data_IF_991013904037
#
_entry.id   IF_991013904037
#
_cell.length_a   1.000
_cell.length_b   1.000
_cell.length_c   1.000
_cell.angle_alpha   90.00
_cell.angle_beta   90.00
_cell.angle_gamma   90.00
#
_symmetry.space_group_name_H-M   'P 1'
#
loop_
_entity.id
_entity.type
_entity.pdbx_description
1 polymer ?
#
# COMPACT_ATOMS: atom_id res chain seq x y z
N UNK A 1 -7.60 22.36 17.60
CA UNK A 1 -6.18 21.74 16.52
C UNK A 1 -7.08 20.94 15.65
N UNK A 2 -7.88 21.70 14.28
CA UNK A 2 -8.19 20.81 13.39
C UNK A 2 -6.73 20.22 12.45
N UNK A 3 -5.83 19.18 13.01
CA UNK A 3 -4.87 19.03 12.71
C UNK A 3 -5.87 18.14 11.39
N UNK A 4 -5.42 18.55 10.05
CA UNK A 4 -6.52 18.66 9.09
C UNK A 4 -6.73 16.89 8.72
N UNK A 5 -7.76 16.97 7.92
CA UNK A 5 -8.38 15.88 7.18
C UNK A 5 -7.40 15.69 6.06
N UNK A 6 -6.61 14.26 6.02
CA UNK A 6 -6.24 13.44 5.29
C UNK A 6 -7.07 13.77 4.11
N UNK A 7 -6.98 14.18 2.71
CA UNK A 7 -7.68 14.08 1.60
C UNK A 7 -7.83 12.63 1.15
N UNK A 8 -9.15 12.23 1.05
CA UNK A 8 -9.23 10.47 0.60
C UNK A 8 -9.23 10.89 -0.76
N UNK A 9 -8.27 9.98 -1.34
CA UNK A 9 -7.81 9.81 -2.70
C UNK A 9 -8.85 8.75 -3.32
N UNK A 10 -9.19 9.11 -4.30
CA UNK A 10 -10.05 7.83 -4.68
C UNK A 10 -9.52 5.84 -5.15
N UNK A 11 -9.64 4.98 -5.00
CA UNK A 11 -9.03 4.18 -5.90
C UNK A 11 -8.22 3.83 -7.05
N UNK A 12 -9.15 4.74 -8.25
CA UNK A 12 -8.57 5.30 -9.41
C UNK A 12 -7.33 6.22 -9.62
N UNK A 13 -7.47 6.95 -8.52
CA UNK A 13 -6.27 7.27 -8.70
C UNK A 13 -4.89 6.72 -8.38
N UNK A 14 -4.77 5.89 -6.67
CA UNK A 14 -3.96 5.54 -6.77
C UNK A 14 -3.94 4.21 -7.64
N UNK A 15 -4.21 3.83 -8.59
CA UNK A 15 -4.05 2.65 -9.58
C UNK A 15 -3.27 3.37 -10.71
N UNK A 16 -3.22 4.63 -10.69
CA UNK A 16 -2.44 5.40 -11.88
C UNK A 16 -1.00 6.01 -11.19
N UNK A 17 -1.24 5.67 -9.69
CA UNK A 17 -0.54 6.49 -9.09
C UNK A 17 0.57 5.80 -8.33
N UNK A 18 1.65 4.62 -8.98
CA UNK A 18 2.41 3.69 -8.31
C UNK A 18 3.24 4.14 -7.00
N UNK A 19 4.18 5.48 -7.44
CA UNK A 19 5.06 5.90 -6.33
C UNK A 19 4.46 6.00 -5.16
N UNK A 20 3.51 7.05 -4.88
CA UNK A 20 2.29 7.44 -3.72
C UNK A 20 1.29 5.70 -3.15
N UNK A 21 0.95 5.48 -3.97
CA UNK A 21 0.70 4.06 -3.63
C UNK A 21 1.25 3.20 -3.07
N UNK A 22 2.20 3.09 -3.23
CA UNK A 22 3.83 2.47 -2.65
C UNK A 22 4.05 3.14 -1.57
N UNK A 23 3.78 4.08 -1.64
CA UNK A 23 4.56 5.98 -0.22
C UNK A 23 3.17 5.34 0.93
N UNK A 24 1.93 5.27 0.74
CA UNK A 24 0.93 5.20 1.22
C UNK A 24 0.74 4.19 1.53
N UNK A 25 0.43 2.76 0.95
CA UNK A 25 0.28 1.70 1.33
C UNK A 25 1.62 1.07 2.41
N UNK A 26 3.08 1.15 2.21
CA UNK A 26 4.11 1.31 3.16
C UNK A 26 3.76 1.71 4.58
N UNK A 27 3.01 3.07 4.94
CA UNK A 27 3.22 3.94 5.99
C UNK A 27 1.85 2.74 6.57
N UNK A 28 0.76 2.62 6.11
CA UNK A 28 -1.14 1.54 6.43
C UNK A 28 -0.25 0.55 7.08
N UNK A 29 0.80 0.23 6.75
CA UNK A 29 1.83 -1.25 7.21
C UNK A 29 2.34 -0.95 8.41
N UNK A 30 3.05 -0.19 8.59
CA UNK A 30 3.79 0.52 9.67
C UNK A 30 2.88 0.90 11.22
N UNK A 31 1.83 1.87 10.40
CA UNK A 31 0.76 2.01 11.68
C UNK A 31 -0.36 1.74 11.73
N UNK A 32 -0.54 0.42 11.20
CA UNK A 32 -1.52 -0.21 11.32
C UNK A 32 -2.74 0.62 11.23
N UNK A 33 -3.17 1.74 9.98
CA UNK A 33 -3.96 2.39 10.16
C UNK A 33 -5.52 1.79 9.16
N UNK A 34 -6.67 1.44 9.64
CA UNK A 34 -7.63 1.53 8.80
C UNK A 34 -8.38 2.75 8.35
N UNK A 35 -7.92 3.20 7.71
CA UNK A 35 -8.53 4.19 6.54
C UNK A 35 -8.93 3.91 5.22
N UNK A 36 -9.77 4.58 4.30
CA UNK A 36 -10.31 4.55 3.21
C UNK A 36 -8.82 4.54 2.08
N UNK A 37 -8.32 5.62 2.65
CA UNK A 37 -6.47 5.95 2.14
C UNK A 37 -5.93 4.05 2.01
N UNK A 38 -6.00 3.96 3.32
CA UNK A 38 -5.09 3.03 3.42
C UNK A 38 -5.80 1.27 2.40
N UNK A 39 -6.97 1.27 2.53
CA UNK A 39 -8.05 0.46 1.60
C UNK A 39 -7.72 0.66 0.36
N UNK A 40 -7.73 1.78 -0.42
CA UNK A 40 -7.61 2.06 -2.04
C UNK A 40 -5.86 1.98 -1.98
N UNK A 41 -5.52 2.16 -1.54
CA UNK A 41 -3.45 2.04 -1.91
C UNK A 41 -3.32 0.64 -1.62
N UNK A 42 -4.07 -0.05 -0.94
CA UNK A 42 -3.65 -2.05 -1.18
C UNK A 42 -4.08 -2.50 -1.91
N UNK A 43 -6.20 -2.26 -2.16
CA UNK A 43 -6.40 -2.51 -3.64
C UNK A 43 -4.87 -2.01 -4.83
N UNK A 44 -5.01 -0.79 -4.88
CA UNK A 44 -4.46 -0.72 -5.76
C UNK A 44 -2.65 -1.30 -6.03
N UNK A 45 -1.77 -1.53 -4.55
CA UNK A 45 -0.76 -2.23 -4.73
C UNK A 45 -0.74 -3.27 -4.71
N UNK A 46 -2.23 -4.50 -4.71
CA UNK A 46 -2.53 -5.50 -5.56
C UNK A 46 -2.43 -5.75 -6.51
N UNK A 47 -3.33 -4.81 -7.13
CA UNK A 47 -2.77 -4.86 -8.65
C UNK A 47 -1.70 -4.67 -9.35
N UNK A 48 -0.94 -3.85 -8.76
CA UNK A 48 0.71 -3.35 -9.27
C UNK A 48 1.63 -4.87 -9.26
N UNK A 49 1.05 -5.32 -8.23
CA UNK A 49 1.63 -6.51 -7.81
C UNK A 49 1.57 -7.67 -9.01
N UNK A 50 0.56 -8.29 -9.44
CA UNK A 50 -0.29 -9.07 -10.25
C UNK A 50 -0.45 -8.64 -11.83
N UNK A 51 -0.35 -7.03 -12.45
CA UNK A 51 -0.37 -6.53 -13.63
C UNK A 51 0.46 -5.17 -13.79
N UNK A 52 1.03 -5.24 -12.68
CA UNK A 52 1.86 -3.70 -13.14
C UNK A 52 3.33 -4.01 -14.18
N UNK A 53 3.66 -2.75 -14.71
CA UNK A 53 4.67 -2.71 -15.49
C UNK A 53 6.27 -3.31 -15.06
N UNK A 54 7.19 -4.38 -15.55
CA UNK A 54 8.52 -4.37 -14.82
C UNK A 54 9.12 -3.63 -13.89
N UNK A 55 9.73 -3.52 -12.73
CA UNK A 55 10.19 -3.08 -12.07
C UNK A 55 8.79 -2.15 -10.83
N UNK A 56 7.96 -1.76 -11.12
CA UNK A 56 6.21 -1.43 -10.57
C UNK A 56 6.23 -2.69 -9.92
N UNK A 57 5.93 -3.69 -10.82
CA UNK A 57 5.41 -5.06 -10.18
C UNK A 57 6.38 -5.96 -8.76
N UNK A 58 7.80 -6.39 -9.36
CA UNK A 58 8.91 -6.15 -8.35
C UNK A 58 8.56 -5.97 -7.17
N UNK A 59 8.72 -4.31 -7.03
CA UNK A 59 8.14 -2.89 -6.32
C UNK A 59 7.48 -3.63 -5.32
N UNK A 60 6.28 -4.00 -5.68
CA UNK A 60 5.05 -4.03 -4.60
C UNK A 60 4.86 -5.23 -4.63
N UNK A 61 5.26 -6.87 -5.21
CA UNK A 61 5.60 -8.10 -4.95
C UNK A 61 6.69 -8.10 -3.90
N UNK A 62 7.35 -7.49 -3.69
CA UNK A 62 8.71 -7.57 -2.52
C UNK A 62 7.98 -6.45 -1.13
N UNK A 63 7.18 -5.59 -1.12
CA UNK A 63 6.42 -4.97 -0.18
C UNK A 63 5.41 -6.39 0.20
N UNK A 64 4.95 -7.04 -0.34
CA UNK A 64 3.83 -8.45 0.48
C UNK A 64 4.65 -9.28 0.89
N UNK A 65 5.77 -9.55 -0.18
CA UNK A 65 6.64 -11.13 1.44
C UNK A 65 7.45 -10.97 2.12
N UNK A 66 8.01 -9.38 1.98
CA UNK A 66 8.57 -8.63 3.30
C UNK A 66 7.27 -8.33 4.71
N UNK A 67 5.98 -8.19 4.15
CA UNK A 67 5.02 -8.40 5.25
C UNK A 67 4.84 -9.55 5.35
N UNK A 68 4.81 -10.63 4.77
CA UNK A 68 4.25 -12.00 5.18
C UNK A 68 5.65 -12.70 6.05
N UNK A 69 6.67 -12.28 5.78
CA UNK A 69 7.65 -12.96 6.43
C UNK A 69 7.88 -12.33 7.94
N UNK A 70 7.18 -10.66 8.04
CA UNK A 70 7.21 -10.29 9.32
C UNK A 70 6.17 -10.64 9.98
N UNK A 71 5.08 -11.34 9.86
CA UNK A 71 3.83 -11.67 9.97
C UNK A 71 4.48 -12.95 10.94
N UNK A 72 4.84 -13.59 10.10
CA UNK A 72 5.47 -15.14 10.47
C UNK A 72 6.64 -15.30 11.27
N UNK A 73 7.50 -14.31 11.85
CA UNK A 73 8.53 -14.14 12.54
C UNK A 73 7.42 -13.46 14.05
N UNK A 74 7.00 -13.03 13.95
CA UNK A 74 5.58 -12.35 15.15
C UNK A 74 5.21 -13.59 15.80
N UNK A 75 4.85 -14.66 14.69
CA UNK A 75 4.43 -15.91 15.22
C UNK A 75 4.67 -17.29 15.42
N UNK A 76 6.23 -16.82 16.09
CA UNK A 76 7.25 -18.06 16.44
C UNK A 76 7.59 -17.63 17.97
#
# INVERSE_FOLDING_TARGET
MLSGCKETKSEAWYKQHPDETYAVYTQCLKDGEASDNCEFAHRAALMFAQEGQPGVKEKFEAIFQQEAEKRNAVTQ
#
